data_IF_580869089432
#
_entry.id   IF_580869089432
#
_cell.length_a   1.000
_cell.length_b   1.000
_cell.length_c   1.000
_cell.angle_alpha   90.00
_cell.angle_beta   90.00
_cell.angle_gamma   90.00
#
_symmetry.space_group_name_H-M   'P 1'
#
loop_
_entity.id
_entity.type
_entity.pdbx_description
1 polymer ?
#
# COMPACT_ATOMS: atom_id res chain seq x y z
N UNK A 1 36.84 -41.98 -64.26
CA UNK A 1 36.32 -40.82 -63.69
C UNK A 1 36.97 -40.57 -62.87
N UNK A 2 37.15 -39.20 -62.59
CA UNK A 2 38.23 -38.13 -61.75
C UNK A 2 38.54 -38.56 -60.25
N UNK A 3 39.27 -38.73 -59.30
CA UNK A 3 39.50 -39.23 -58.03
C UNK A 3 39.68 -37.63 -56.84
N UNK A 4 39.58 -38.45 -55.85
CA UNK A 4 40.39 -37.63 -54.71
C UNK A 4 39.67 -36.90 -53.29
N UNK A 5 39.80 -37.32 -52.11
CA UNK A 5 40.53 -36.36 -50.93
C UNK A 5 41.07 -35.51 -51.61
N UNK A 6 41.83 -34.59 -50.39
CA UNK A 6 42.21 -34.27 -49.15
C UNK A 6 42.13 -33.27 -48.20
N UNK A 7 42.42 -33.37 -47.21
CA UNK A 7 42.59 -32.64 -45.43
C UNK A 7 43.67 -32.02 -45.71
N UNK A 8 43.96 -30.67 -44.75
CA UNK A 8 44.79 -29.95 -44.12
C UNK A 8 45.74 -28.89 -45.21
N UNK A 9 46.33 -28.04 -43.70
CA UNK A 9 47.53 -27.64 -43.93
C UNK A 9 47.39 -25.99 -44.20
N UNK A 10 47.90 -24.87 -43.62
CA UNK A 10 48.59 -24.89 -42.76
C UNK A 10 48.85 -23.20 -42.26
N UNK A 11 49.30 -22.47 -41.45
CA UNK A 11 50.48 -21.51 -40.76
C UNK A 11 50.07 -19.87 -41.29
N UNK A 12 49.25 -19.16 -40.67
CA UNK A 12 50.28 -17.83 -39.65
C UNK A 12 50.76 -17.18 -40.79
N UNK A 13 50.38 -15.76 -40.68
CA UNK A 13 51.67 -14.43 -40.83
C UNK A 13 50.89 -13.61 -40.82
N UNK A 14 50.70 -12.21 -39.64
CA UNK A 14 51.46 -11.34 -39.64
C UNK A 14 51.55 -10.36 -39.68
N UNK A 15 51.36 -9.23 -38.89
CA UNK A 15 51.46 -7.53 -39.22
C UNK A 15 50.39 -6.65 -39.76
N UNK A 16 50.32 -5.25 -38.91
CA UNK A 16 50.65 -4.86 -38.14
C UNK A 16 49.74 -3.17 -38.68
N UNK A 17 50.21 -2.51 -37.43
CA UNK A 17 49.68 -0.77 -37.54
C UNK A 17 48.70 -0.23 -37.07
N UNK A 18 48.64 0.18 -36.64
CA UNK A 18 49.00 1.34 -35.41
C UNK A 18 48.12 2.03 -34.45
N UNK A 19 48.45 1.63 -33.21
CA UNK A 19 48.50 3.48 -32.01
C UNK A 19 48.16 4.29 -32.25
N UNK A 20 47.14 4.98 -31.33
CA UNK A 20 46.87 5.84 -30.20
C UNK A 20 45.97 5.82 -29.01
N UNK A 21 46.35 5.12 -27.87
CA UNK A 21 46.92 5.48 -26.41
C UNK A 21 46.30 6.98 -26.07
N UNK A 22 45.49 6.92 -25.16
CA UNK A 22 45.85 7.87 -23.77
C UNK A 22 45.70 6.56 -22.78
N UNK A 23 46.65 6.67 -21.82
CA UNK A 23 46.41 6.15 -20.32
C UNK A 23 46.10 7.23 -19.21
N UNK A 24 45.80 7.09 -18.11
CA UNK A 24 45.86 7.35 -16.59
C UNK A 24 44.58 7.58 -16.37
N UNK A 25 44.35 7.21 -14.77
CA UNK A 25 45.45 6.49 -13.93
C UNK A 25 44.05 6.05 -13.00
N UNK A 26 44.52 4.84 -12.55
CA UNK A 26 44.17 4.30 -11.16
C UNK A 26 44.25 5.09 -9.82
N UNK A 27 43.24 5.12 -9.06
CA UNK A 27 43.43 5.41 -7.93
C UNK A 27 42.32 4.50 -7.23
N UNK A 28 42.74 3.69 -6.70
CA UNK A 28 41.77 2.14 -5.92
C UNK A 28 41.32 2.96 -4.80
N UNK A 29 40.09 3.11 -4.44
CA UNK A 29 39.80 3.09 -2.93
C UNK A 29 38.29 2.10 -3.15
N UNK A 30 38.85 0.95 -2.44
CA UNK A 30 37.95 0.18 -1.65
C UNK A 30 36.67 0.99 -1.47
N UNK A 31 35.67 1.12 -2.41
CA UNK A 31 33.84 1.33 -2.35
C UNK A 31 33.60 -0.28 -2.36
N UNK A 32 32.96 -1.06 -1.16
CA UNK A 32 32.21 -1.81 -1.02
C UNK A 32 30.94 -1.78 -1.72
N UNK A 33 30.67 -2.28 -2.59
CA UNK A 33 29.32 -2.55 -3.75
C UNK A 33 28.19 -3.03 -3.15
N UNK A 34 27.71 -2.43 -2.55
CA UNK A 34 26.18 -2.85 -2.44
C UNK A 34 25.24 -2.60 -3.31
N UNK A 35 25.33 -4.13 -3.71
CA UNK A 35 24.84 -4.44 -5.24
C UNK A 35 23.05 -3.38 -5.06
N UNK A 36 22.56 -2.77 -5.31
CA UNK A 36 21.59 -2.45 -5.13
C UNK A 36 20.73 -2.48 -6.83
N UNK A 37 20.35 -3.62 -6.64
CA UNK A 37 19.50 -3.76 -7.80
C UNK A 37 19.02 -2.04 -8.59
N UNK A 38 18.59 -2.79 -9.61
CA UNK A 38 18.21 -0.80 -10.44
C UNK A 38 16.82 -0.71 -9.98
N UNK A 39 16.75 0.44 -9.55
CA UNK A 39 15.20 0.90 -9.39
C UNK A 39 14.01 0.61 -10.15
N UNK A 40 13.38 -0.20 -9.35
CA UNK A 40 11.97 -0.42 -10.17
C UNK A 40 11.08 0.37 -10.69
N UNK A 41 10.48 -0.18 -12.13
CA UNK A 41 10.12 1.29 -12.71
C UNK A 41 8.80 1.84 -12.08
N UNK A 42 8.12 2.65 -12.14
CA UNK A 42 7.08 3.25 -11.45
C UNK A 42 5.79 2.25 -11.90
N UNK A 43 5.00 1.78 -10.95
CA UNK A 43 3.75 1.60 -11.46
C UNK A 43 2.53 2.52 -11.54
N UNK A 44 2.17 2.42 -12.27
CA UNK A 44 1.02 4.09 -12.55
C UNK A 44 -0.08 3.66 -13.58
N UNK A 45 -1.09 3.83 -13.27
CA UNK A 45 -2.00 3.44 -14.60
C UNK A 45 -3.24 3.97 -13.75
N UNK A 46 -4.72 4.27 -14.49
CA UNK A 46 -6.13 4.84 -14.18
C UNK A 46 -6.54 4.03 -14.56
N UNK A 47 -8.23 4.25 -13.89
CA UNK A 47 -9.61 3.49 -13.99
C UNK A 47 -10.49 4.27 -13.38
N UNK A 48 -11.62 4.58 -14.92
CA UNK A 48 -12.41 5.48 -15.05
C UNK A 48 -13.71 4.56 -14.92
N UNK A 49 -14.36 4.38 -13.86
CA UNK A 49 -15.49 3.86 -13.77
C UNK A 49 -16.47 4.18 -12.41
N UNK A 50 -17.81 4.18 -12.67
CA UNK A 50 -18.83 4.81 -12.26
C UNK A 50 -19.05 6.42 -11.79
N UNK A 51 -18.35 7.32 -13.05
CA UNK A 51 -18.42 8.52 -12.83
C UNK A 51 -17.02 8.84 -11.85
N UNK A 52 -16.00 8.52 -11.47
CA UNK A 52 -15.00 8.58 -10.93
C UNK A 52 -13.67 8.10 -12.03
N UNK A 53 -12.64 9.21 -11.39
CA UNK A 53 -10.84 9.04 -11.88
C UNK A 53 -10.07 8.69 -10.70
N UNK A 54 -9.83 7.14 -10.91
CA UNK A 54 -9.18 6.10 -9.74
C UNK A 54 -7.74 6.40 -10.52
N UNK A 55 -7.12 6.93 -10.07
CA UNK A 55 -5.06 6.88 -10.43
C UNK A 55 -4.38 6.30 -9.24
N UNK A 56 -3.50 5.55 -9.75
CA UNK A 56 -2.45 4.91 -9.07
C UNK A 56 -0.87 4.92 -9.34
N UNK A 57 -0.72 5.13 -7.99
CA UNK A 57 0.86 5.10 -7.94
C UNK A 57 2.05 4.25 -7.30
N UNK A 58 2.86 3.69 -7.60
CA UNK A 58 3.60 3.02 -6.42
C UNK A 58 4.92 3.13 -7.48
N UNK A 59 6.17 3.44 -6.82
CA UNK A 59 7.14 3.25 -6.60
C UNK A 59 7.74 3.49 -5.33
N UNK A 60 8.90 2.66 -5.14
CA UNK A 60 10.05 2.46 -3.71
C UNK A 60 8.55 2.92 -2.14
N UNK A 61 8.79 3.58 -1.45
CA UNK A 61 8.03 3.89 -0.41
C UNK A 61 6.76 4.83 -0.42
N UNK A 62 6.39 4.87 -1.64
CA UNK A 62 5.36 5.50 -2.42
C UNK A 62 4.23 4.39 -2.64
N UNK A 63 2.56 4.02 -2.24
CA UNK A 63 1.95 4.13 -2.66
C UNK A 63 1.07 4.27 -2.27
N UNK A 64 0.35 4.88 -3.22
CA UNK A 64 -1.12 6.17 -3.73
C UNK A 64 -2.48 6.02 -4.47
N UNK A 65 -3.38 5.86 -3.97
CA UNK A 65 -4.52 5.73 -5.00
C UNK A 65 -4.92 7.44 -4.80
N UNK A 66 -5.21 8.43 -5.79
CA UNK A 66 -5.93 9.22 -6.53
C UNK A 66 -7.33 8.84 -6.49
N UNK A 67 -8.71 9.25 -6.01
CA UNK A 67 -9.92 9.61 -6.22
C UNK A 67 -10.64 10.56 -6.60
N UNK A 68 -11.00 10.71 -7.81
CA UNK A 68 -11.65 12.10 -7.87
C UNK A 68 -13.19 11.87 -8.42
N UNK A 69 -14.29 12.56 -7.64
CA UNK A 69 -15.55 11.77 -7.92
C UNK A 69 -16.42 13.15 -8.66
N UNK A 70 -16.97 13.10 -9.98
CA UNK A 70 -17.43 13.85 -10.90
C UNK A 70 -18.88 13.63 -10.75
N UNK A 71 -19.30 14.75 -9.60
CA UNK A 71 -21.10 14.60 -9.47
C UNK A 71 -21.30 16.13 -8.98
N UNK A 72 -22.74 16.09 -8.53
CA UNK A 72 -22.81 17.55 -7.99
C UNK A 72 -22.44 17.22 -6.25
N UNK A 73 -22.09 16.19 -6.11
CA UNK A 73 -21.19 16.00 -4.37
C UNK A 73 -20.05 15.65 -4.72
N UNK A 74 -19.10 16.64 -5.32
CA UNK A 74 -17.93 16.32 -5.58
C UNK A 74 -16.78 16.17 -4.67
N UNK A 75 -15.80 15.29 -4.71
CA UNK A 75 -14.75 15.31 -3.37
C UNK A 75 -13.59 14.21 -4.38
N UNK A 76 -12.65 15.22 -3.38
CA UNK A 76 -11.18 14.07 -3.90
C UNK A 76 -10.25 13.59 -2.95
N UNK A 77 -10.03 12.37 -3.14
CA UNK A 77 -9.46 11.45 -1.49
C UNK A 77 -8.12 11.33 -2.35
N UNK A 78 -7.22 11.04 -1.48
CA UNK A 78 -5.56 10.21 -1.69
C UNK A 78 -5.51 9.33 -0.45
N UNK A 79 -5.24 7.71 -0.91
CA UNK A 79 -5.24 6.87 0.09
C UNK A 79 -4.04 6.62 -0.14
N UNK A 80 -3.67 5.39 0.98
CA UNK A 80 -2.46 5.18 1.29
C UNK A 80 -2.70 3.83 1.60
N UNK A 81 -2.12 2.85 1.63
CA UNK A 81 -2.12 0.98 2.02
C UNK A 81 -1.78 1.41 3.36
N UNK A 82 -0.28 2.13 3.59
CA UNK A 82 0.26 2.40 4.75
C UNK A 82 -0.64 2.60 5.69
N UNK A 83 -0.71 1.88 7.04
CA UNK A 83 -1.66 2.43 7.93
C UNK A 83 -3.41 2.34 7.93
N UNK A 84 -3.80 2.26 6.52
CA UNK A 84 -4.96 1.81 6.12
C UNK A 84 -5.31 4.15 5.79
N UNK A 85 -4.66 4.68 5.50
CA UNK A 85 -4.47 6.12 6.05
C UNK A 85 -4.78 6.87 4.61
N UNK A 86 -5.52 8.05 4.95
CA UNK A 86 -5.51 9.03 3.60
C UNK A 86 -6.22 10.22 3.91
N UNK A 87 -6.20 10.68 2.93
CA UNK A 87 -6.53 12.56 2.76
C UNK A 87 -7.78 12.67 1.82
N UNK A 88 -8.83 13.84 2.38
CA UNK A 88 -9.65 13.64 1.77
C UNK A 88 -10.17 15.29 1.83
N UNK A 89 -11.13 15.50 0.40
CA UNK A 89 -11.61 16.78 0.54
C UNK A 89 -12.82 16.94 0.40
N UNK A 90 -14.51 16.98 1.16
CA UNK A 90 -15.27 17.17 0.51
C UNK A 90 -16.03 18.68 0.38
N UNK A 91 -16.11 18.88 -0.85
CA UNK A 91 -16.96 20.30 -1.54
C UNK A 91 -18.36 20.15 -0.25
N UNK A 92 -18.72 21.43 -0.69
CA UNK A 92 -20.30 21.28 -0.72
C UNK A 92 -20.98 21.28 -1.89
N UNK A 93 -22.45 20.82 -1.83
CA UNK A 93 -23.69 20.85 -2.95
C UNK A 93 -23.27 21.31 -3.88
N UNK A 94 -23.08 21.22 -5.53
CA UNK A 94 -22.91 22.31 -6.69
C UNK A 94 -24.49 21.69 -7.39
N UNK A 95 -24.63 23.05 -7.87
CA UNK A 95 -26.09 23.05 -8.59
C UNK A 95 -26.06 22.17 -9.93
N UNK A 96 -24.51 21.88 -10.61
CA UNK A 96 -24.73 21.12 -11.32
C UNK A 96 -23.47 20.05 -10.96
N UNK A 97 -23.40 18.87 -11.79
CA UNK A 97 -22.21 18.20 -11.65
C UNK A 97 -20.75 18.29 -11.86
N UNK A 98 -20.34 19.02 -11.29
CA UNK A 98 -18.56 18.97 -11.41
C UNK A 98 -18.12 17.97 -11.93
N UNK A 99 -17.00 17.70 -12.82
CA UNK A 99 -16.23 16.93 -13.73
C UNK A 99 -14.67 17.55 -13.50
N UNK A 100 -14.05 16.08 -13.16
CA UNK A 100 -12.75 16.55 -12.93
C UNK A 100 -12.01 15.77 -14.07
N UNK A 101 -10.55 16.22 -14.37
CA UNK A 101 -9.44 16.04 -15.37
C UNK A 101 -8.54 16.02 -14.36
N UNK A 102 -7.85 14.80 -14.77
CA UNK A 102 -6.31 14.45 -14.13
C UNK A 102 -5.34 15.29 -15.00
N UNK A 103 -4.73 16.66 -15.43
CA UNK A 103 -4.05 17.24 -16.37
C UNK A 103 -2.57 16.99 -16.23
N UNK A 104 -1.53 16.49 -15.28
CA UNK A 104 -0.78 15.85 -14.97
C UNK A 104 -0.83 14.13 -14.95
N UNK A 105 0.27 13.65 -15.28
CA UNK A 105 0.95 12.17 -14.54
C UNK A 105 0.42 12.35 -12.97
N UNK A 106 0.68 10.95 -11.98
CA UNK A 106 0.95 11.28 -10.86
C UNK A 106 2.24 11.40 -10.68
N UNK A 107 3.27 12.10 -9.77
CA UNK A 107 4.73 12.52 -9.95
C UNK A 107 4.77 12.23 -8.20
N UNK A 108 5.62 11.14 -8.22
CA UNK A 108 6.61 11.01 -6.31
C UNK A 108 6.44 12.33 -5.38
N UNK A 109 6.10 12.27 -4.06
CA UNK A 109 5.99 13.83 -3.57
C UNK A 109 6.80 13.26 -2.08
N UNK A 110 7.76 13.94 -1.94
CA UNK A 110 8.22 13.98 -0.25
C UNK A 110 8.38 15.60 0.27
N UNK A 111 8.10 15.49 1.56
CA UNK A 111 8.26 16.65 2.77
C UNK A 111 8.36 16.17 3.78
N UNK A 112 8.59 17.32 4.97
CA UNK A 112 8.89 17.19 6.13
C UNK A 112 7.55 18.01 7.08
N UNK A 113 7.29 17.15 7.88
CA UNK A 113 6.27 17.76 9.08
C UNK A 113 7.00 18.91 9.74
N UNK A 114 6.86 19.71 10.74
CA UNK A 114 7.28 20.66 12.00
C UNK A 114 7.80 19.87 12.70
N UNK A 115 7.91 18.70 12.70
CA UNK A 115 9.45 17.99 13.80
C UNK A 115 10.15 17.27 12.58
N UNK A 116 10.23 17.24 11.35
CA UNK A 116 11.25 17.17 10.73
C UNK A 116 11.32 15.67 9.86
N UNK A 117 10.14 15.09 10.61
CA UNK A 117 9.90 13.41 10.16
C UNK A 117 9.24 13.68 8.83
N UNK A 118 9.83 12.84 8.02
CA UNK A 118 9.74 12.33 6.29
C UNK A 118 8.38 11.97 6.06
N UNK A 119 7.60 12.61 5.40
CA UNK A 119 5.99 12.21 5.06
C UNK A 119 6.30 11.82 3.33
N UNK A 120 5.96 10.58 2.65
CA UNK A 120 6.06 9.91 1.61
C UNK A 120 4.44 10.45 0.89
N UNK A 121 4.52 11.19 -0.22
CA UNK A 121 3.58 10.69 -1.01
C UNK A 121 3.29 11.11 -2.64
N UNK A 122 2.46 12.02 -2.86
CA UNK A 122 2.38 12.18 -4.30
C UNK A 122 2.05 13.32 -5.03
N UNK A 123 2.31 14.19 -5.97
CA UNK A 123 2.16 15.63 -6.28
C UNK A 123 0.76 14.99 -7.95
N UNK A 124 -0.17 15.77 -7.94
CA UNK A 124 -0.79 16.03 -9.42
C UNK A 124 -1.61 17.04 -9.88
N UNK A 125 -1.17 17.74 -10.90
CA UNK A 125 -2.55 18.88 -11.55
C UNK A 125 -3.45 18.33 -11.66
N UNK A 126 -4.88 18.55 -11.36
CA UNK A 126 -5.72 18.78 -11.55
C UNK A 126 -6.88 19.84 -12.03
N UNK A 127 -8.02 19.56 -12.81
CA UNK A 127 -9.18 20.71 -13.22
C UNK A 127 -10.45 20.01 -12.81
N UNK A 128 -11.58 21.06 -12.50
CA UNK A 128 -12.67 20.78 -12.45
C UNK A 128 -13.38 21.87 -13.77
N UNK A 129 -14.46 21.31 -14.38
CA UNK A 129 -15.25 22.47 -14.68
C UNK A 129 -16.05 23.72 -14.11
N UNK A 130 -15.45 23.48 -13.21
CA UNK A 130 -16.74 24.62 -12.37
C UNK A 130 -15.48 26.40 -11.85
N UNK A 131 -15.96 27.25 -11.72
CA UNK A 131 -15.36 28.62 -11.70
C UNK A 131 -14.91 28.53 -10.10
N UNK A 132 -15.52 28.05 -9.34
CA UNK A 132 -15.33 27.65 -7.41
C UNK A 132 -15.92 26.44 -7.23
N UNK A 133 -15.48 26.12 -5.92
CA UNK A 133 -15.66 24.92 -5.22
C UNK A 133 -15.26 25.52 -4.10
N UNK A 134 -16.71 25.33 -2.85
CA UNK A 134 -16.66 25.66 -1.55
C UNK A 134 -16.11 24.27 -0.64
N UNK A 135 -14.82 24.55 0.17
CA UNK A 135 -14.69 23.03 1.07
C UNK A 135 -15.38 23.04 1.87
N UNK A 136 -16.48 22.15 1.96
CA UNK A 136 -17.84 21.46 3.06
C UNK A 136 -15.71 21.22 4.55
N UNK A 137 -15.17 20.21 4.24
CA UNK A 137 -14.56 19.35 5.27
C UNK A 137 -13.19 18.79 4.77
N UNK A 138 -11.85 18.96 4.96
CA UNK A 138 -10.73 18.35 5.00
C UNK A 138 -10.65 16.96 5.93
N UNK A 139 -10.36 16.00 5.70
CA UNK A 139 -10.22 14.83 6.89
C UNK A 139 -8.53 14.67 6.22
N UNK A 140 -7.62 14.05 7.52
CA UNK A 140 -6.74 13.31 7.23
C UNK A 140 -6.69 12.25 8.40
N UNK A 141 -6.46 11.07 8.10
CA UNK A 141 -6.64 9.82 8.80
C UNK A 141 -7.03 8.60 8.46
N UNK A 142 -7.73 7.66 8.97
CA UNK A 142 -7.29 6.37 8.26
C UNK A 142 -9.09 6.15 7.42
N UNK A 143 -8.75 5.44 6.37
CA UNK A 143 -9.66 5.48 5.50
C UNK A 143 -10.91 4.96 5.86
N UNK A 144 -11.18 4.10 7.31
CA UNK A 144 -11.87 3.73 7.82
C UNK A 144 -13.11 4.91 8.09
N UNK A 145 -12.61 6.33 8.86
CA UNK A 145 -13.23 7.36 9.41
C UNK A 145 -13.23 8.03 8.05
N UNK A 146 -12.71 8.43 6.99
CA UNK A 146 -13.19 8.80 5.59
C UNK A 146 -14.49 8.28 5.07
N UNK A 147 -14.24 6.93 5.04
CA UNK A 147 -15.16 6.17 4.44
C UNK A 147 -16.46 6.19 5.38
N UNK A 148 -16.64 6.68 6.52
CA UNK A 148 -17.66 6.63 7.83
C UNK A 148 -17.84 8.04 7.26
N UNK A 149 -17.35 8.95 6.96
CA UNK A 149 -17.51 10.13 6.60
C UNK A 149 -17.97 10.36 5.94
N UNK A 150 -17.86 9.58 4.48
CA UNK A 150 -18.74 9.90 3.97
C UNK A 150 -20.02 9.00 3.07
N UNK A 151 -20.43 8.02 4.37
CA UNK A 151 -21.64 7.73 4.53
C UNK A 151 -22.36 8.09 5.37
N UNK A 152 -22.14 9.54 5.68
CA UNK A 152 -22.90 10.51 6.83
C UNK A 152 -22.28 10.48 8.41
N UNK A 153 -21.32 9.57 8.64
CA UNK A 153 -21.12 9.36 9.90
C UNK A 153 -20.26 11.06 10.39
N UNK A 154 -20.75 11.17 11.69
CA UNK A 154 -19.57 11.75 12.47
C UNK A 154 -18.29 11.37 12.68
N UNK A 155 -17.46 12.36 12.20
CA UNK A 155 -16.57 11.93 13.11
C UNK A 155 -15.41 12.46 14.35
N UNK A 156 -14.41 11.65 15.01
CA UNK A 156 -13.97 12.17 16.24
C UNK A 156 -13.64 13.92 15.48
N UNK A 157 -13.17 14.35 17.19
CA UNK A 157 -12.55 15.97 16.55
C UNK A 157 -11.31 15.69 16.42
N UNK A 158 -10.43 14.65 16.87
CA UNK A 158 -9.06 14.97 17.09
C UNK A 158 -8.53 14.45 15.87
N UNK A 159 -9.58 13.77 14.84
CA UNK A 159 -8.87 14.05 13.65
C UNK A 159 -9.51 15.23 12.00
N UNK A 160 -9.85 16.28 13.42
CA UNK A 160 -10.74 17.54 12.70
C UNK A 160 -8.85 17.92 12.65
N UNK A 161 -8.71 18.99 11.71
CA UNK A 161 -7.69 20.19 11.32
C UNK A 161 -8.05 21.59 10.82
N UNK A 162 -7.68 22.73 11.84
CA UNK A 162 -8.06 23.93 10.30
C UNK A 162 -7.20 24.07 9.21
N UNK A 163 -7.42 24.66 8.33
CA UNK A 163 -6.23 24.84 7.52
C UNK A 163 -5.54 25.94 7.84
N UNK A 164 -3.84 26.03 7.21
CA UNK A 164 -3.17 27.49 7.24
C UNK A 164 -3.32 27.95 6.05
N UNK A 165 -3.88 29.04 5.65
CA UNK A 165 -3.91 29.81 3.92
C UNK A 165 -2.68 30.81 4.11
N UNK A 166 -1.69 30.65 2.96
CA UNK A 166 -0.92 31.47 2.47
C UNK A 166 -0.98 31.99 1.02
N UNK A 167 -1.87 33.10 0.85
CA UNK A 167 -1.96 32.81 -1.08
C UNK A 167 -3.02 32.19 -1.36
N UNK A 168 -2.37 31.56 -2.84
CA UNK A 168 -3.41 30.52 -3.53
C UNK A 168 -2.88 29.24 -2.60
N UNK A 169 -2.20 28.79 -1.43
CA UNK A 169 -2.48 27.41 -0.87
C UNK A 169 -2.73 27.68 0.52
N UNK A 170 -3.93 26.55 0.12
CA UNK A 170 -4.22 25.36 1.48
C UNK A 170 -3.48 24.68 2.04
N UNK A 171 -3.08 24.27 3.56
CA UNK A 171 -2.34 23.31 4.20
C UNK A 171 -3.31 22.85 5.16
N UNK A 172 -3.68 21.25 5.37
CA UNK A 172 -4.26 20.55 6.16
C UNK A 172 -2.57 19.82 6.73
N UNK A 173 -2.55 19.73 7.75
CA UNK A 173 -0.90 19.40 8.60
C UNK A 173 -1.57 18.74 10.30
N UNK A 174 -1.22 17.38 10.32
CA UNK A 174 -1.61 17.15 11.90
C UNK A 174 -0.74 16.21 11.84
N UNK A 175 0.11 15.66 13.15
CA UNK A 175 0.56 14.92 13.46
C UNK A 175 -0.54 13.99 14.27
N UNK A 176 -0.39 12.38 13.97
CA UNK A 176 -1.35 11.32 14.83
C UNK A 176 -1.49 11.71 16.29
N UNK A 177 -2.84 10.94 16.45
CA UNK A 177 -3.23 11.11 17.85
C UNK A 177 -2.46 10.92 19.20
N UNK A 178 -1.15 10.09 18.31
CA UNK A 178 -0.21 9.71 19.65
C UNK A 178 1.10 10.09 19.29
N UNK A 179 1.02 11.20 18.66
CA UNK A 179 2.33 12.22 18.36
C UNK A 179 3.20 11.23 17.09
N UNK A 180 2.80 10.14 16.85
CA UNK A 180 3.57 10.08 15.59
C UNK A 180 3.33 10.62 14.51
N UNK A 181 4.40 10.59 13.10
CA UNK A 181 3.75 11.39 11.96
C UNK A 181 2.88 11.02 11.71
N UNK A 182 1.92 11.62 10.94
CA UNK A 182 0.94 12.16 10.35
C UNK A 182 0.77 12.13 8.96
N UNK A 183 -0.17 13.39 8.71
CA UNK A 183 -0.48 13.93 7.40
C UNK A 183 -0.64 14.90 7.11
N UNK A 184 -0.09 15.06 5.69
CA UNK A 184 -0.50 16.46 5.33
C UNK A 184 -1.28 16.35 3.97
N UNK A 185 -1.84 17.38 3.50
CA UNK A 185 -2.73 17.69 2.51
C UNK A 185 -2.32 19.39 2.40
N UNK A 186 -1.79 19.58 0.70
CA UNK A 186 -1.92 20.76 0.10
C UNK A 186 -2.56 20.96 -1.08
N UNK A 187 -3.10 21.96 -1.13
CA UNK A 187 -4.23 21.96 -2.17
C UNK A 187 -3.05 23.61 -2.30
N UNK A 188 -3.13 23.53 -3.89
CA UNK A 188 -2.71 24.98 -4.51
C UNK A 188 -3.31 25.04 -5.45
N UNK A 189 -3.79 26.09 -5.42
CA UNK A 189 -4.91 26.95 -6.85
C UNK A 189 -4.20 27.86 -7.67
N UNK A 190 -3.86 27.11 -9.35
CA UNK A 190 -2.99 27.11 -10.14
C UNK A 190 -3.68 28.13 -11.24
N UNK A 191 -3.08 28.39 -12.52
CA UNK A 191 -3.39 29.44 -13.35
C UNK A 191 -3.63 30.70 -13.36
N UNK A 192 -3.09 31.51 -11.88
CA UNK A 192 -3.69 32.79 -11.25
C UNK A 192 -5.30 32.85 -10.49
N UNK A 193 -5.60 31.47 -10.37
CA UNK A 193 -6.49 31.86 -9.37
C UNK A 193 -6.37 31.85 -7.69
N UNK A 194 -7.04 31.63 -6.54
CA UNK A 194 -7.60 32.44 -5.49
C UNK A 194 -7.64 31.24 -4.88
N UNK A 195 -7.62 31.73 -3.01
CA UNK A 195 -8.42 31.15 -2.39
C UNK A 195 -8.98 32.18 -1.42
N UNK A 196 -9.85 31.77 -1.60
CA UNK A 196 -10.85 32.78 -0.37
C UNK A 196 -11.57 32.26 0.81
N UNK A 197 -12.12 33.36 1.74
CA UNK A 197 -12.91 32.70 2.92
C UNK A 197 -14.60 33.20 2.43
N UNK A 198 -15.64 31.67 2.72
CA UNK A 198 -16.73 32.49 2.23
C UNK A 198 -17.26 33.27 3.42
N UNK A 199 -18.48 33.47 3.03
CA UNK A 199 -19.42 34.64 4.12
C UNK A 199 -19.44 33.99 5.38
N UNK A 200 -18.93 32.61 5.63
CA UNK A 200 -19.00 31.49 6.39
C UNK A 200 -18.10 31.08 7.21
N UNK A 201 -17.12 31.48 6.57
CA UNK A 201 -15.47 30.97 7.26
C UNK A 201 -14.90 30.13 6.05
N UNK A 202 -15.52 29.56 5.41
CA UNK A 202 -14.96 28.33 4.82
C UNK A 202 -14.17 28.65 3.80
N UNK A 203 -13.33 27.86 3.31
CA UNK A 203 -12.52 28.13 1.74
C UNK A 203 -12.85 27.90 0.67
N UNK A 204 -12.92 28.82 -0.05
CA UNK A 204 -13.28 29.15 -1.13
C UNK A 204 -12.40 29.00 -2.09
N UNK A 205 -12.23 28.03 -3.13
CA UNK A 205 -11.16 27.56 -4.47
C UNK A 205 -11.69 28.41 -5.56
N UNK A 206 -10.95 29.48 -6.60
CA UNK A 206 -11.58 30.24 -7.38
C UNK A 206 -10.72 30.29 -8.56
N UNK A 207 -11.48 30.16 -9.07
CA UNK A 207 -10.34 30.17 -10.73
C UNK A 207 -10.28 31.65 -11.06
N UNK A 208 -9.33 32.32 -11.89
CA UNK A 208 -9.56 33.80 -12.42
C UNK A 208 -11.02 34.12 -12.88
N UNK A 209 -11.37 35.56 -12.65
CA UNK A 209 -12.45 35.92 -13.02
C UNK A 209 -12.73 35.64 -14.67
N UNK A 210 -13.72 35.28 -15.15
CA UNK A 210 -14.31 34.28 -16.33
C UNK A 210 -13.88 33.33 -17.28
N UNK A 211 -12.65 32.69 -16.03
CA UNK A 211 -12.15 31.24 -16.48
C UNK A 211 -13.16 30.20 -15.69
N UNK A 212 -13.91 29.56 -16.62
CA UNK A 212 -14.51 28.12 -16.69
C UNK A 212 -14.06 26.96 -15.74
N UNK A 213 -12.60 27.25 -15.63
CA UNK A 213 -12.34 25.88 -14.86
C UNK A 213 -11.15 26.02 -14.19
N UNK A 214 -11.21 25.49 -12.90
CA UNK A 214 -10.70 25.58 -11.54
C UNK A 214 -9.20 24.27 -11.90
N UNK A 215 -8.67 25.41 -11.43
CA UNK A 215 -7.53 24.23 -11.66
C UNK A 215 -6.48 24.06 -10.25
N UNK A 216 -6.32 23.00 -10.11
CA UNK A 216 -5.35 22.86 -8.80
C UNK A 216 -4.21 22.07 -8.66
N UNK A 217 -3.32 22.23 -7.89
CA UNK A 217 -2.04 21.33 -7.47
C UNK A 217 -2.77 20.65 -6.07
N UNK A 218 -2.58 19.42 -6.35
CA UNK A 218 -2.74 18.37 -5.08
C UNK A 218 -1.71 17.68 -4.85
N UNK A 219 -0.95 17.44 -3.30
CA UNK A 219 0.03 17.19 -2.76
C UNK A 219 -1.17 16.80 -1.59
N UNK A 220 -0.61 14.90 -1.07
CA UNK A 220 -1.00 14.70 -0.45
C UNK A 220 -0.03 13.60 0.28
N UNK A 221 -0.33 13.53 1.57
CA UNK A 221 1.48 12.70 2.51
C UNK A 221 0.96 12.18 3.45
N UNK A 222 2.18 11.17 3.86
CA UNK A 222 1.28 10.35 4.79
C UNK A 222 3.00 9.79 5.74
N UNK A 223 2.77 9.65 6.82
CA UNK A 223 4.04 9.36 7.61
C UNK A 223 3.62 7.61 8.08
N UNK A 224 2.96 7.13 7.58
CA UNK A 224 2.76 5.77 7.81
C UNK A 224 3.98 5.29 7.58
N UNK A 225 4.27 4.02 7.91
CA UNK A 225 5.29 3.12 7.92
C UNK A 225 5.00 2.46 6.39
N UNK A 226 5.60 2.31 5.53
CA UNK A 226 5.62 2.29 3.88
C UNK A 226 5.40 0.90 4.27
N UNK A 227 4.39 0.37 3.46
CA UNK A 227 4.34 -1.64 2.72
C UNK A 227 5.37 -1.81 1.89
N UNK A 228 5.76 -3.00 1.82
CA UNK A 228 6.33 -3.45 0.86
C UNK A 228 6.25 -4.25 -0.30
N UNK A 229 6.50 -3.35 -1.29
CA UNK A 229 5.51 -4.06 -2.69
C UNK A 229 6.36 -5.37 -3.24
N UNK A 230 5.41 -5.84 -3.75
CA UNK A 230 5.56 -6.97 -4.33
C UNK A 230 5.20 -6.45 -6.23
N UNK A 231 6.50 -6.59 -6.46
CA UNK A 231 6.67 -6.24 -8.67
C UNK A 231 6.55 -6.98 -9.12
N UNK A 232 5.67 -6.53 -10.47
CA UNK A 232 5.45 -7.73 -11.84
C UNK A 232 6.03 -8.39 -11.91
N UNK A 233 7.38 -8.76 -12.07
CA UNK A 233 8.58 -9.53 -11.88
C UNK A 233 8.13 -10.55 -11.16
N UNK A 234 7.52 -10.39 -9.69
CA UNK A 234 7.86 -11.36 -8.71
C UNK A 234 6.23 -11.68 -8.59
N UNK A 235 5.00 -11.50 -9.50
CA UNK A 235 3.76 -11.27 -8.91
C UNK A 235 3.21 -12.62 -9.86
N UNK A 236 3.66 -13.18 -10.86
CA UNK A 236 2.73 -13.83 -12.16
C UNK A 236 3.40 -14.81 -12.37
N UNK A 237 2.68 -16.39 -12.45
CA UNK A 237 3.86 -16.82 -13.56
C UNK A 237 3.38 -16.79 -14.71
N UNK A 238 4.13 -17.05 -15.82
CA UNK A 238 4.00 -17.16 -17.38
C UNK A 238 2.46 -17.65 -17.75
N UNK A 239 1.42 -18.12 -17.13
CA UNK A 239 0.09 -18.42 -17.27
C UNK A 239 -0.60 -17.17 -17.17
N UNK A 240 -0.23 -16.60 -16.43
CA UNK A 240 -1.12 -15.44 -16.21
C UNK A 240 -1.75 -15.16 -17.52
N UNK A 241 -3.11 -15.01 -17.65
CA UNK A 241 -4.09 -14.06 -18.80
C UNK A 241 -3.34 -12.73 -18.45
N UNK A 242 -3.07 -12.29 -20.09
CA UNK A 242 -2.33 -11.32 -20.70
C UNK A 242 -3.52 -10.03 -20.49
N UNK A 243 -3.93 -9.69 -19.38
CA UNK A 243 -5.01 -8.62 -18.77
C UNK A 243 -4.24 -7.66 -18.11
N UNK A 244 -3.57 -6.56 -18.82
CA UNK A 244 -2.54 -5.74 -17.79
C UNK A 244 -3.34 -4.68 -17.14
N UNK A 245 -5.00 -4.60 -16.89
CA UNK A 245 -5.37 -3.85 -16.54
C UNK A 245 -5.78 -4.53 -15.09
N UNK A 246 -6.04 -5.78 -15.12
CA UNK A 246 -6.13 -6.49 -13.97
C UNK A 246 -5.47 -6.76 -13.07
N UNK A 247 -4.01 -6.94 -13.63
CA UNK A 247 -2.91 -7.29 -13.31
C UNK A 247 -1.96 -5.91 -12.32
N UNK A 248 -2.09 -4.82 -13.22
CA UNK A 248 -1.94 -3.98 -12.33
C UNK A 248 -2.65 -3.38 -11.24
N UNK A 249 -3.78 -3.69 -10.91
CA UNK A 249 -4.77 -3.46 -9.99
C UNK A 249 -4.39 -4.35 -9.21
N UNK A 250 -3.98 -5.52 -9.32
CA UNK A 250 -3.57 -6.92 -8.04
C UNK A 250 -2.36 -6.76 -7.73
N UNK A 251 -1.52 -6.29 -8.72
CA UNK A 251 0.04 -5.88 -8.72
C UNK A 251 -0.26 -4.65 -7.79
N UNK A 252 -0.68 -3.44 -7.71
CA UNK A 252 -1.08 -2.41 -6.57
C UNK A 252 -1.50 -2.65 -5.24
N UNK A 253 -2.32 -3.90 -5.32
CA UNK A 253 -2.59 -4.46 -4.18
C UNK A 253 -1.95 -6.02 -3.29
N UNK A 254 -0.51 -5.60 -3.66
CA UNK A 254 0.17 -6.92 -3.58
C UNK A 254 1.43 -6.44 -2.92
N UNK A 255 1.54 -6.41 -1.39
CA UNK A 255 2.76 -6.52 -0.83
C UNK A 255 3.11 -7.83 0.05
N UNK A 256 4.63 -7.74 0.32
CA UNK A 256 4.80 -9.12 1.38
C UNK A 256 4.33 -8.92 2.60
N UNK A 257 3.84 -7.32 2.78
CA UNK A 257 3.21 -7.84 4.68
C UNK A 257 1.90 -7.90 4.45
N UNK A 258 1.05 -8.20 3.80
CA UNK A 258 -0.25 -8.58 3.13
C UNK A 258 -0.91 -8.22 1.89
N UNK A 259 -1.93 -8.75 1.57
CA UNK A 259 -2.65 -8.28 0.59
C UNK A 259 -3.75 -7.29 1.08
N UNK A 260 -3.99 -6.49 0.09
CA UNK A 260 -5.18 -5.60 0.28
C UNK A 260 -6.87 -5.92 -0.23
N UNK A 261 -7.88 -6.01 0.31
CA UNK A 261 -9.09 -6.68 -0.13
C UNK A 261 -9.79 -5.66 -1.56
N UNK A 262 -9.19 -4.37 -0.88
CA UNK A 262 -9.61 -3.30 -2.21
C UNK A 262 -9.47 -2.00 -2.18
N UNK A 263 -8.91 -1.13 -3.05
CA UNK A 263 -9.10 0.34 -2.89
C UNK A 263 -9.80 0.66 -3.40
N UNK A 264 -10.49 1.86 -2.55
CA UNK A 264 -9.72 2.66 -1.35
C UNK A 264 -10.93 2.29 -0.42
N UNK A 265 -11.69 1.76 -0.37
CA UNK A 265 -12.80 1.50 0.81
C UNK A 265 -12.25 0.41 1.89
N UNK A 266 -11.37 -0.54 1.36
CA UNK A 266 -10.98 -1.77 1.97
C UNK A 266 -9.66 -1.41 2.19
N UNK A 267 -8.22 -1.07 1.80
CA UNK A 267 -7.65 -0.49 1.46
C UNK A 267 -6.35 -1.21 2.61
N UNK A 268 -6.79 -2.20 3.24
CA UNK A 268 -5.84 -3.13 4.23
C UNK A 268 -6.84 -4.74 3.91
N UNK A 269 -5.94 -5.19 4.84
CA UNK A 269 -6.24 -6.77 4.95
C UNK A 269 -7.80 -7.11 5.70
N UNK A 270 -8.39 -7.91 4.85
CA UNK A 270 -9.49 -8.74 4.98
C UNK A 270 -9.29 -10.19 4.86
N UNK A 271 -9.75 -11.22 5.69
CA UNK A 271 -8.75 -12.50 6.13
C UNK A 271 -9.55 -13.30 5.22
N UNK A 272 -10.68 -13.77 5.10
CA UNK A 272 -11.54 -14.15 4.09
C UNK A 272 -11.30 -13.40 2.59
N UNK A 273 -11.19 -12.53 2.21
CA UNK A 273 -11.31 -11.81 0.83
C UNK A 273 -9.93 -12.08 0.25
N UNK A 274 -8.52 -12.57 0.96
CA UNK A 274 -7.57 -12.94 0.81
C UNK A 274 -7.32 -14.12 0.88
N UNK A 275 -7.96 -15.15 1.37
CA UNK A 275 -7.62 -16.28 1.50
C UNK A 275 -8.65 -17.02 -0.40
N UNK A 276 -9.76 -16.33 -0.53
CA UNK A 276 -10.58 -16.54 -1.54
C UNK A 276 -9.24 -16.02 -2.81
N UNK A 277 -8.97 -15.25 -2.78
CA UNK A 277 -8.21 -14.17 -3.96
C UNK A 277 -6.77 -15.52 -4.02
N UNK A 278 -6.29 -15.55 -2.84
CA UNK A 278 -4.99 -16.47 -3.10
C UNK A 278 -5.24 -18.18 -3.64
N UNK A 279 -6.97 -18.44 -3.15
CA UNK A 279 -6.96 -19.69 -3.57
C UNK A 279 -7.43 -19.60 -5.13
N UNK A 280 -8.36 -18.51 -5.32
CA UNK A 280 -8.89 -18.44 -7.32
C UNK A 280 -7.49 -18.02 -8.23
N UNK A 281 -6.37 -17.59 -7.45
CA UNK A 281 -5.28 -17.00 -8.40
C UNK A 281 -4.06 -18.02 -8.30
N UNK A 282 -3.77 -18.80 -7.36
CA UNK A 282 -2.98 -19.59 -6.84
C UNK A 282 -2.06 -20.61 -8.06
N UNK A 283 -2.48 -20.99 -9.26
CA UNK A 283 -2.09 -21.50 -10.09
C UNK A 283 -1.25 -20.80 -11.06
N UNK A 284 -1.83 -19.14 -10.95
CA UNK A 284 -1.03 -18.31 -11.84
C UNK A 284 0.09 -17.31 -10.73
N UNK A 285 -0.35 -17.35 -9.65
CA UNK A 285 0.62 -16.59 -8.75
C UNK A 285 2.07 -17.03 -8.68
N UNK A 286 2.72 -16.23 -8.41
CA UNK A 286 3.93 -16.88 -7.56
C UNK A 286 3.92 -17.16 -5.89
N UNK A 287 5.12 -18.44 -5.97
CA UNK A 287 4.99 -19.06 -4.62
C UNK A 287 5.04 -17.69 -3.57
N UNK A 288 5.88 -16.90 -3.32
CA UNK A 288 6.28 -15.71 -2.63
C UNK A 288 4.92 -14.63 -2.47
N UNK A 289 3.79 -14.38 -3.47
CA UNK A 289 2.59 -14.09 -3.43
C UNK A 289 1.57 -14.82 -2.54
N UNK A 290 1.38 -15.86 -2.61
CA UNK A 290 0.87 -17.20 -2.34
C UNK A 290 1.14 -16.88 -0.93
N UNK A 291 2.73 -16.74 -0.12
CA UNK A 291 3.25 -16.97 0.89
C UNK A 291 2.78 -15.81 1.83
N UNK A 292 3.03 -14.63 0.96
CA UNK A 292 2.70 -13.43 1.63
C UNK A 292 1.11 -13.46 1.76
N UNK A 293 -0.20 -13.84 1.11
CA UNK A 293 -1.06 -13.84 1.30
C UNK A 293 -1.36 -14.97 2.45
N UNK A 294 -1.21 -16.16 2.49
CA UNK A 294 -1.47 -17.14 3.50
C UNK A 294 -0.72 -16.50 4.88
N UNK A 295 0.60 -15.75 5.05
CA UNK A 295 1.53 -15.39 5.79
C UNK A 295 0.35 -14.06 6.92
N UNK A 296 -0.14 -13.27 6.08
CA UNK A 296 -0.60 -11.96 6.35
C UNK A 296 -2.11 -12.30 7.18
N UNK A 297 -2.76 -13.66 7.06
CA UNK A 297 -3.85 -14.39 7.40
C UNK A 297 -2.61 -15.28 8.86
N UNK A 298 -2.01 -15.99 8.50
CA UNK A 298 -1.36 -16.60 9.90
C UNK A 298 -0.92 -15.56 10.92
N UNK A 299 -0.25 -14.74 10.60
CA UNK A 299 -0.04 -13.54 11.40
C UNK A 299 -1.31 -12.80 12.28
N UNK A 300 -2.52 -12.90 11.95
CA UNK A 300 -3.44 -12.49 12.60
C UNK A 300 -4.59 -13.18 13.39
N UNK A 301 -4.10 -14.34 13.49
CA UNK A 301 -5.24 -15.50 13.89
C UNK A 301 -5.64 -15.24 15.08
N UNK A 302 -6.37 -15.45 16.04
CA UNK A 302 -6.59 -15.26 17.28
C UNK A 302 -6.14 -16.63 17.95
N UNK A 303 -5.53 -16.28 19.31
CA UNK A 303 -5.12 -17.76 20.05
C UNK A 303 -5.54 -19.01 19.64
N UNK A 304 -6.69 -19.13 19.44
CA UNK A 304 -7.53 -19.92 19.23
C UNK A 304 -7.60 -20.35 17.98
N UNK A 305 -7.30 -20.07 16.95
CA UNK A 305 -6.91 -19.82 15.76
C UNK A 305 -7.90 -19.41 14.85
N UNK A 306 -8.61 -19.09 15.12
CA UNK A 306 -9.58 -17.98 14.27
C UNK A 306 -8.85 -17.18 13.25
N UNK A 307 -9.47 -17.19 12.31
CA UNK A 307 -9.10 -16.25 11.26
C UNK A 307 -9.72 -14.60 11.35
N UNK A 308 -9.05 -13.49 11.20
CA UNK A 308 -9.25 -12.60 11.47
C UNK A 308 -10.32 -11.56 10.62
N UNK A 309 -11.49 -11.12 10.78
CA UNK A 309 -12.54 -10.72 9.44
C UNK A 309 -11.48 -9.73 8.77
N UNK A 310 -11.06 -8.55 9.13
CA UNK A 310 -10.55 -7.63 9.46
C UNK A 310 -9.88 -7.18 10.03
N UNK A 311 -8.65 -6.10 9.82
CA UNK A 311 -8.21 -5.35 10.82
C UNK A 311 -8.11 -3.95 10.95
N UNK A 312 -8.16 -3.47 12.12
CA UNK A 312 -8.19 -1.88 12.63
C UNK A 312 -6.42 -1.85 12.91
N UNK A 313 -5.96 -0.80 11.49
CA UNK A 313 -4.65 -0.64 11.87
C UNK A 313 -4.19 1.48 11.85
N UNK A 314 -3.20 1.78 12.54
CA UNK A 314 -2.64 2.91 12.31
C UNK A 314 -3.80 4.08 13.60
N UNK A 315 -4.03 5.01 12.96
CA UNK A 315 -4.71 6.09 13.49
C UNK A 315 -6.34 5.00 14.01
N UNK A 316 -6.83 4.41 13.25
CA UNK A 316 -7.90 4.00 13.56
C UNK A 316 -8.06 2.96 15.20
N UNK A 317 -7.19 2.08 14.67
CA UNK A 317 -6.62 1.52 15.61
C UNK A 317 -6.13 1.69 17.61
N UNK A 318 -5.79 3.28 17.54
CA UNK A 318 -5.63 3.96 18.44
C UNK A 318 -6.98 5.25 19.23
N UNK A 319 -7.69 5.19 18.23
CA UNK A 319 -9.17 5.97 18.24
C UNK A 319 -9.59 4.59 19.16
N UNK A 320 -10.09 3.45 18.40
CA UNK A 320 -10.83 2.56 18.71
C UNK A 320 -10.31 1.90 20.18
N UNK A 321 -9.21 1.59 20.14
CA UNK A 321 -8.31 1.93 21.51
C UNK A 321 -8.80 2.57 22.52
N UNK A 322 -8.83 3.93 22.65
CA UNK A 322 -8.99 5.22 23.78
C UNK A 322 -10.72 4.95 23.18
N UNK A 323 -11.46 4.81 22.66
CA UNK A 323 -12.97 4.28 22.86
C UNK A 323 -13.65 3.06 23.96
N UNK A 324 -12.71 2.14 24.18
CA UNK A 324 -12.78 1.09 24.74
C UNK A 324 -12.05 1.08 26.38
N UNK A 325 -11.16 2.09 26.48
CA UNK A 325 -10.57 1.99 27.49
C UNK A 325 -8.76 1.37 27.45
N UNK A 326 -8.45 1.28 26.48
CA UNK A 326 -7.65 0.28 26.34
C UNK A 326 -6.16 1.45 26.01
N UNK A 327 -5.32 1.07 26.26
CA UNK A 327 -4.10 1.76 26.44
C UNK A 327 -3.48 2.69 24.78
N UNK A 328 -2.93 3.52 24.96
CA UNK A 328 -2.74 3.99 23.86
C UNK A 328 -1.41 3.58 22.98
N UNK A 329 -1.72 2.71 22.33
CA UNK A 329 -1.28 1.89 21.69
C UNK A 329 -1.77 1.44 19.98
N UNK A 330 -0.52 1.65 18.91
CA UNK A 330 -0.83 1.61 17.35
C UNK A 330 -0.47 -0.03 17.20
N UNK A 331 -0.84 -0.70 18.11
CA UNK A 331 -0.76 -1.98 17.86
C UNK A 331 -2.39 -2.83 17.29
N UNK A 332 -2.43 -3.17 15.77
CA UNK A 332 -4.00 -3.60 15.34
C UNK A 332 -4.26 -3.98 16.32
N UNK A 333 -5.97 -3.93 15.88
CA UNK A 333 -6.76 -4.45 16.53
C UNK A 333 -7.48 -5.50 15.35
N UNK A 334 -7.91 -6.89 15.97
CA UNK A 334 -8.39 -7.98 15.09
C UNK A 334 -9.82 -7.52 15.36
N UNK A 335 -10.87 -8.19 14.56
CA UNK A 335 -12.20 -8.29 14.43
C UNK A 335 -12.52 -10.22 14.11
N UNK A 336 -12.94 -10.62 14.63
CA UNK A 336 -13.18 -12.51 14.73
C UNK A 336 -14.49 -12.94 14.00
N UNK A 337 -15.24 -11.72 13.85
CA UNK A 337 -16.72 -11.69 13.47
C UNK A 337 -17.09 -12.71 12.23
N UNK A 338 -16.63 -12.88 11.45
CA UNK A 338 -16.85 -13.77 10.59
C UNK A 338 -15.86 -14.93 10.42
N UNK A 339 -17.14 -15.80 10.36
CA UNK A 339 -16.38 -17.34 10.88
C UNK A 339 -16.03 -17.58 9.40
N UNK A 340 -16.31 -17.42 8.10
CA UNK A 340 -16.21 -18.27 7.08
C UNK A 340 -14.86 -18.53 6.43
N UNK A 341 -13.60 -17.79 7.34
CA UNK A 341 -12.22 -17.73 7.15
C UNK A 341 -11.74 -18.65 7.79
N UNK A 342 -12.45 -19.35 9.19
CA UNK A 342 -11.59 -20.27 9.87
C UNK A 342 -11.97 -21.45 8.86
N UNK A 343 -12.98 -21.80 8.29
CA UNK A 343 -13.02 -23.08 7.41
C UNK A 343 -12.55 -22.91 5.82
N UNK A 344 -12.09 -21.73 5.56
CA UNK A 344 -11.34 -21.81 4.25
C UNK A 344 -9.82 -21.91 4.50
N UNK A 345 -9.17 -21.49 5.40
CA UNK A 345 -7.67 -21.50 6.13
C UNK A 345 -7.22 -22.81 5.69
N UNK A 346 -7.27 -23.97 6.29
CA UNK A 346 -7.07 -25.53 6.38
C UNK A 346 -6.81 -25.66 5.08
N UNK A 347 -8.60 -26.10 4.09
CA UNK A 347 -7.98 -26.56 3.26
C UNK A 347 -6.76 -25.81 1.92
N UNK A 348 -6.76 -24.05 2.02
CA UNK A 348 -6.37 -23.79 1.12
C UNK A 348 -4.35 -23.83 1.30
N UNK A 349 -4.55 -23.85 2.77
CA UNK A 349 -2.69 -24.42 3.14
C UNK A 349 -2.94 -25.78 2.83
N UNK A 350 -3.47 -26.47 2.79
CA UNK A 350 -3.11 -27.87 2.76
C UNK A 350 -3.15 -27.92 0.86
N UNK A 351 -4.02 -26.89 -0.03
CA UNK A 351 -3.82 -27.29 -1.33
C UNK A 351 -2.37 -26.46 -1.46
N UNK A 352 -1.70 -25.60 -0.96
CA UNK A 352 -0.27 -24.89 -1.20
C UNK A 352 0.65 -26.00 -0.59
N UNK A 353 0.57 -26.18 0.45
CA UNK A 353 1.52 -26.89 0.76
C UNK A 353 1.58 -28.36 1.37
N UNK A 354 0.65 -29.23 0.37
CA UNK A 354 0.92 -30.48 0.58
C UNK A 354 0.43 -30.84 -0.76
N UNK A 355 -0.54 -29.99 -1.74
CA UNK A 355 -0.50 -30.45 -3.08
C UNK A 355 -0.22 -29.82 -3.64
N UNK A 356 0.39 -28.63 -3.97
CA UNK A 356 1.02 -27.84 -4.94
C UNK A 356 2.65 -27.72 -4.02
N UNK A 357 3.25 -28.87 -6.08
CA UNK A 357 4.94 -29.53 -5.71
C UNK A 357 5.64 -28.00 -5.28
N UNK A 358 4.94 -26.53 -5.71
CA UNK A 358 5.87 -25.36 -5.55
C UNK A 358 5.48 -25.44 -4.18
N UNK A 359 4.73 -25.24 -3.63
CA UNK A 359 4.37 -25.24 -1.85
C UNK A 359 5.34 -26.26 -1.04
N UNK A 360 4.69 -27.59 -1.97
CA UNK A 360 5.59 -29.17 -0.81
C UNK A 360 7.50 -28.35 -1.15
N UNK A 361 8.08 -28.10 -1.70
CA UNK A 361 9.45 -27.85 -1.60
C UNK A 361 9.80 -26.83 -0.97
N UNK A 362 8.68 -26.05 -0.41
CA UNK A 362 9.36 -24.49 0.74
C UNK A 362 8.53 -24.71 2.11
N UNK A 363 7.54 -26.13 2.55
CA UNK A 363 6.70 -25.90 3.02
C UNK A 363 7.04 -25.88 4.93
N UNK A 364 8.41 -26.51 4.96
CA UNK A 364 9.55 -26.54 6.03
C UNK A 364 9.72 -25.47 6.56
N UNK A 365 10.54 -24.39 5.21
CA UNK A 365 11.21 -23.20 5.56
C UNK A 365 9.93 -22.39 5.68
N UNK A 366 9.61 -22.29 5.32
CA UNK A 366 7.50 -21.20 5.18
C UNK A 366 7.16 -21.29 6.84
N UNK A 367 6.90 -22.57 7.07
CA UNK A 367 6.70 -23.18 8.35
C UNK A 367 7.57 -22.21 9.75
N UNK A 368 8.75 -22.85 9.71
CA UNK A 368 9.83 -22.42 10.18
C UNK A 368 9.76 -21.20 10.51
N UNK A 369 9.59 -20.30 9.58
CA UNK A 369 9.71 -18.76 9.48
C UNK A 369 8.58 -18.21 9.96
N UNK A 370 7.59 -18.92 9.56
CA UNK A 370 6.19 -18.21 10.97
C UNK A 370 6.21 -18.62 12.30
N UNK A 371 6.58 -19.82 12.60
CA UNK A 371 6.76 -19.79 14.26
C UNK A 371 7.78 -19.23 14.67
N UNK A 372 8.84 -18.59 13.80
CA UNK A 372 10.22 -17.69 14.36
C UNK A 372 9.22 -16.89 14.59
N UNK A 373 8.60 -15.71 13.80
CA UNK A 373 7.77 -14.61 13.55
C UNK A 373 6.79 -14.43 14.85
N UNK A 374 6.14 -15.26 14.96
CA UNK A 374 5.23 -15.42 16.22
C UNK A 374 5.47 -15.94 17.21
N UNK A 375 6.47 -16.19 17.56
CA UNK A 375 7.62 -16.38 19.05
C UNK A 375 7.75 -14.93 18.66
N UNK A 376 8.45 -14.48 18.30
CA UNK A 376 8.91 -12.89 18.33
C UNK A 376 8.37 -11.89 18.91
N UNK A 377 6.68 -12.17 18.26
CA UNK A 377 5.89 -11.19 18.74
C UNK A 377 4.93 -11.10 19.64
N UNK A 378 5.05 -12.86 20.30
CA UNK A 378 4.72 -13.21 21.53
C UNK A 378 5.99 -12.78 22.96
N UNK A 379 7.45 -12.58 22.42
CA UNK A 379 7.97 -11.97 23.70
C UNK A 379 7.99 -10.91 23.25
N UNK A 380 7.79 -9.87 22.79
CA UNK A 380 7.52 -8.43 22.32
C UNK A 380 6.32 -7.80 23.38
N UNK A 381 5.00 -8.47 22.84
CA UNK A 381 3.85 -8.33 23.90
C UNK A 381 4.34 -9.43 25.32
N UNK A 382 4.26 -9.10 26.56
CA UNK A 382 4.47 -9.90 28.10
C UNK A 382 3.85 -10.97 28.04
N UNK A 383 4.32 -12.48 28.14
CA UNK A 383 5.41 -13.94 28.15
C UNK A 383 3.56 -14.54 28.20
N UNK A 384 1.92 -14.82 28.00
CA UNK A 384 1.62 -15.58 28.31
C UNK A 384 1.06 -16.19 27.11
N UNK A 385 1.20 -15.46 25.70
CA UNK A 385 0.63 -15.85 24.72
C UNK A 385 0.42 -16.88 23.50
N UNK A 386 1.75 -17.36 24.04
CA UNK A 386 1.84 -18.59 22.80
C UNK A 386 1.52 -19.93 23.38
N UNK A 387 0.47 -20.41 22.82
CA UNK A 387 -0.28 -22.02 23.00
C UNK A 387 0.28 -22.77 21.88
N UNK A 388 1.39 -22.77 20.28
CA UNK A 388 2.04 -22.94 19.83
C UNK A 388 3.16 -23.37 20.51
N UNK A 389 4.07 -23.25 21.45
CA UNK A 389 5.34 -22.98 21.76
C UNK A 389 5.62 -24.22 22.95
N UNK A 390 4.46 -24.73 23.29
CA UNK A 390 4.51 -26.34 24.52
C UNK A 390 4.62 -27.05 23.80
N UNK A 391 6.34 -27.71 24.79
CA UNK A 391 6.38 -29.41 23.99
C UNK A 391 5.52 -29.88 25.28
N UNK A 392 4.40 -31.02 24.46
CA UNK A 392 4.24 -31.38 24.94
C UNK A 392 5.13 -32.94 26.00
N UNK A 393 4.67 -32.50 26.89
CA UNK A 393 5.76 -33.07 27.50
C UNK A 393 4.91 -34.56 27.93
N UNK A 394 4.75 -35.94 27.37
CA UNK A 394 4.00 -36.83 27.49
C UNK A 394 4.80 -37.41 29.12
N UNK A 395 4.14 -37.57 30.25
CA UNK A 395 4.57 -37.85 31.28
C UNK A 395 3.73 -39.43 31.24
N UNK A 396 4.89 -40.68 30.99
CA UNK A 396 4.54 -41.90 31.43
C UNK A 396 3.83 -42.06 32.58
N UNK A 397 3.11 -42.42 33.32
CA UNK A 397 2.64 -42.64 34.42
C UNK A 397 3.08 -44.30 34.10
N UNK A 398 4.05 -45.17 34.93
CA UNK A 398 4.00 -45.89 35.42
C UNK A 398 2.81 -46.42 36.33
N UNK A 399 1.70 -47.40 36.02
CA UNK A 399 0.85 -48.26 37.11
C UNK A 399 1.68 -49.44 37.24
N UNK A 400 1.84 -49.53 38.57
CA UNK A 400 2.53 -50.85 39.34
C UNK A 400 1.20 -51.79 39.99
N UNK A 401 1.20 -52.87 39.35
CA UNK A 401 0.29 -53.76 40.12
C UNK A 401 0.07 -53.99 41.58
N UNK A 402 -0.46 -53.63 42.43
CA UNK A 402 -1.22 -55.14 43.10
C UNK A 402 -1.86 -55.89 43.39
N UNK A 403 -1.37 -56.79 43.81
CA UNK A 403 -1.41 -58.02 44.70
C UNK A 403 -2.94 -58.31 44.27
#
# INVERSE_FOLDING_TARGET
MKPRLDTRKVFSYLFAFFIIAFLASCSDHDDISGGGDPPASALAFRLDRGGQINAFYRRDKIAAHLLMRSSAKPRLLVVFPAGNSGTGLWFDDTPQPVNWSQDTPIAPATTQDASGRTLYGIGVDVSADVSNLSIRQALLSSVRFLRDYNGGASVPSDIVVQPSVSGNVALWQRNRIDGAPGYALRVTVIDGGAIAADGAGKLLLQSPSGAPTLRLRIEAFSGETPLQPITRASLFTSAVNPDPQSQNVFEFLSFSDKLLAGSWQYDTYFGRDTLISVRMLMPVLQPDVIEAGLGSVLSRLSPDGKVAHEEGIGEFALIDNRRHGRPNDPTPTYDYKMIDGDYMLAPIMEDWLIEDRRGQARAAAYLAQRAAMARRTAAASSPTCCVWCRPRSRSRSRRSPRT
#
